data_IF_580007944692
#
_entry.id   IF_580007944692
#
_cell.length_a   1.000
_cell.length_b   1.000
_cell.length_c   1.000
_cell.angle_alpha   90.00
_cell.angle_beta   90.00
_cell.angle_gamma   90.00
#
_symmetry.space_group_name_H-M   'P 1'
#
loop_
_entity.id
_entity.type
_entity.pdbx_description
1 polymer ?
#
# COMPACT_ATOMS: atom_id res chain seq x y z
N UNK A 1 4.84 4.58 6.46
CA UNK A 1 5.69 3.74 7.38
C UNK A 1 5.05 2.69 8.06
N UNK A 2 5.67 1.50 8.72
CA UNK A 2 5.07 0.55 9.80
C UNK A 2 5.50 1.60 11.08
N UNK A 3 4.45 0.55 12.13
CA UNK A 3 4.79 0.92 13.32
C UNK A 3 5.78 0.76 13.74
N UNK A 4 6.88 -0.03 14.01
CA UNK A 4 8.07 -0.34 14.11
C UNK A 4 9.19 0.29 14.16
N UNK A 5 8.97 1.07 12.50
CA UNK A 5 10.10 1.96 12.26
C UNK A 5 10.14 3.11 12.46
N UNK A 6 8.79 3.88 12.84
CA UNK A 6 8.18 4.97 13.52
C UNK A 6 8.69 4.84 14.98
N UNK A 7 8.75 3.75 15.95
CA UNK A 7 9.07 3.91 17.75
C UNK A 7 10.48 3.40 17.66
N UNK A 8 10.80 3.14 15.99
CA UNK A 8 12.72 3.12 16.73
C UNK A 8 13.33 4.52 16.29
N UNK A 9 12.84 5.65 15.71
CA UNK A 9 13.30 7.05 15.91
C UNK A 9 14.74 7.24 14.95
N UNK A 10 14.68 6.61 14.23
CA UNK A 10 15.40 6.72 12.66
C UNK A 10 17.07 5.93 13.73
N UNK A 11 16.79 5.00 14.31
CA UNK A 11 18.36 4.31 14.97
C UNK A 11 18.61 3.05 13.67
N UNK A 12 17.12 2.75 12.63
CA UNK A 12 17.93 1.47 11.92
C UNK A 12 17.03 0.70 12.99
N UNK A 13 17.59 0.33 14.33
CA UNK A 13 17.15 -0.86 14.83
C UNK A 13 15.39 -1.78 14.78
N UNK A 14 14.52 -0.99 13.90
CA UNK A 14 13.62 -1.55 13.71
C UNK A 14 13.04 -1.20 12.20
N UNK A 15 13.90 -1.11 11.79
CA UNK A 15 13.91 -1.46 10.17
C UNK A 15 14.21 -3.67 9.69
N UNK A 16 13.08 -4.30 9.19
CA UNK A 16 13.34 -4.72 9.06
C UNK A 16 12.58 -5.64 7.53
N UNK A 17 12.81 -6.56 6.70
CA UNK A 17 12.14 -6.73 5.36
C UNK A 17 10.54 -6.70 5.54
N UNK A 18 10.00 -6.70 6.85
CA UNK A 18 8.92 -7.30 6.93
C UNK A 18 7.83 -5.24 7.39
N UNK A 19 8.59 -4.21 7.47
CA UNK A 19 8.11 -2.92 7.21
C UNK A 19 7.98 -2.86 5.73
N UNK A 20 8.71 -3.50 5.09
CA UNK A 20 8.26 -2.70 3.38
C UNK A 20 6.98 -3.84 3.03
N UNK A 21 6.65 -4.82 3.90
CA UNK A 21 5.30 -5.49 3.29
C UNK A 21 4.40 -4.56 3.89
N UNK A 22 4.38 -3.83 5.36
CA UNK A 22 3.83 -3.01 5.87
C UNK A 22 3.19 -1.71 4.70
N UNK A 23 4.60 -1.07 4.20
CA UNK A 23 4.36 -0.09 3.39
C UNK A 23 3.74 -0.68 1.70
N UNK A 24 4.12 -1.81 1.15
CA UNK A 24 3.60 -2.41 0.37
C UNK A 24 1.64 -2.42 0.25
N UNK A 25 1.27 -2.30 1.55
CA UNK A 25 0.12 -2.26 1.83
C UNK A 25 -0.75 -1.25 2.24
N UNK A 26 0.28 -0.22 2.82
CA UNK A 26 -0.18 0.99 2.58
C UNK A 26 -0.32 1.51 0.68
N UNK A 27 0.87 1.43 0.01
CA UNK A 27 0.41 1.88 -1.94
C UNK A 27 -0.64 1.17 -2.00
N UNK A 28 -0.94 0.01 -1.77
CA UNK A 28 -1.87 -1.09 -2.38
C UNK A 28 -3.48 -0.49 -2.38
N UNK A 29 -3.35 0.45 -1.37
CA UNK A 29 -4.56 1.06 -0.51
C UNK A 29 -4.40 2.41 -1.33
N UNK A 30 -3.40 2.99 -1.49
CA UNK A 30 -3.62 4.40 -2.41
C UNK A 30 -3.78 3.93 -3.55
N UNK A 31 -3.56 2.93 -4.00
CA UNK A 31 -3.82 3.16 -5.38
C UNK A 31 -5.11 2.77 -6.05
N UNK A 32 -5.70 1.73 -5.01
CA UNK A 32 -6.85 1.37 -5.05
C UNK A 32 -8.08 2.17 -4.52
N UNK A 33 -7.87 3.65 -4.01
CA UNK A 33 -8.52 4.63 -3.44
C UNK A 33 -8.16 5.97 -4.22
N UNK A 34 -7.08 6.25 -4.62
CA UNK A 34 -6.57 7.07 -5.12
C UNK A 34 -6.26 8.32 -4.00
N UNK A 35 -6.05 7.79 -2.82
CA UNK A 35 -5.93 8.48 -1.38
C UNK A 35 -4.68 7.89 -0.25
N UNK A 36 -4.17 8.67 0.45
CA UNK A 36 -3.59 8.39 1.53
C UNK A 36 -3.78 7.48 2.52
N UNK A 37 -2.94 6.62 2.98
CA UNK A 37 -3.84 5.43 4.24
C UNK A 37 -4.06 6.59 5.74
N UNK A 38 -5.23 6.85 6.23
CA UNK A 38 -5.70 7.33 7.26
C UNK A 38 -6.68 8.72 6.54
N UNK A 39 -6.40 8.54 5.02
CA UNK A 39 -7.44 9.65 4.90
C UNK A 39 -9.01 9.82 5.61
N UNK A 40 -9.65 8.85 6.25
CA UNK A 40 -10.90 8.87 6.47
C UNK A 40 -10.97 9.97 7.79
N UNK A 41 -9.45 10.03 8.68
CA UNK A 41 -9.21 11.22 9.58
C UNK A 41 -9.45 12.55 9.38
N UNK A 42 -9.36 13.08 7.85
CA UNK A 42 -9.03 14.27 7.46
C UNK A 42 -10.45 15.02 7.62
N UNK A 43 -10.05 15.85 8.08
CA UNK A 43 -11.36 17.12 8.34
C UNK A 43 -12.32 17.85 6.98
N UNK A 44 -12.89 17.48 6.55
CA UNK A 44 -13.43 18.39 5.70
C UNK A 44 -13.12 19.92 5.64
N UNK A 45 -12.43 20.44 4.40
CA UNK A 45 -11.88 20.95 4.25
C UNK A 45 -10.45 22.36 5.11
N UNK A 46 -10.06 21.39 5.87
CA UNK A 46 -8.68 21.34 6.71
C UNK A 46 -8.09 20.54 5.73
N UNK A 47 -6.65 21.36 4.60
CA UNK A 47 -5.68 20.29 4.50
C UNK A 47 -5.22 18.75 4.83
N UNK A 48 -5.65 17.93 3.90
CA UNK A 48 -5.34 16.47 5.09
C UNK A 48 -4.04 16.22 4.69
N UNK A 49 -3.31 16.19 5.91
CA UNK A 49 -1.66 16.42 6.46
C UNK A 49 -1.38 15.33 5.24
N UNK A 50 0.30 16.02 4.82
CA UNK A 50 0.68 15.04 4.23
C UNK A 50 1.46 13.44 4.33
N UNK A 51 2.14 12.85 3.73
CA UNK A 51 2.41 11.67 4.60
C UNK A 51 2.61 11.55 5.81
N UNK A 52 2.81 12.63 6.80
CA UNK A 52 2.64 12.44 7.70
C UNK A 52 1.25 12.31 8.63
N UNK A 53 0.47 12.60 8.50
CA UNK A 53 -0.69 12.08 8.51
C UNK A 53 -1.10 10.48 8.78
N UNK A 54 -0.71 9.70 8.09
CA UNK A 54 -0.57 8.56 8.27
C UNK A 54 0.69 8.04 9.23
N UNK A 55 1.50 8.57 9.08
CA UNK A 55 2.73 8.31 10.49
C UNK A 55 2.06 8.78 11.34
N UNK A 56 1.40 9.66 12.14
CA UNK A 56 0.84 10.24 12.83
C UNK A 56 -0.12 9.13 13.72
N UNK A 57 -1.11 8.40 13.02
CA UNK A 57 -2.15 7.41 13.25
C UNK A 57 -1.18 6.36 13.38
N UNK A 58 -0.36 5.88 12.59
CA UNK A 58 0.71 4.54 12.51
C UNK A 58 1.36 4.98 13.95
N UNK A 59 1.90 5.67 14.97
CA UNK A 59 2.31 6.33 15.80
C UNK A 59 1.23 5.65 17.41
N UNK A 60 0.18 6.61 16.77
CA UNK A 60 -0.62 7.20 17.96
C UNK A 60 -2.00 6.05 18.27
N UNK A 61 -2.36 5.02 17.18
CA UNK A 61 -3.71 4.15 17.10
C UNK A 61 -3.24 3.42 16.83
N UNK A 62 -3.82 2.22 17.39
CA UNK A 62 -3.99 0.24 17.49
C UNK A 62 -4.21 0.27 16.05
N UNK A 63 -4.91 1.02 15.66
CA UNK A 63 -5.53 0.79 14.28
C UNK A 63 -5.32 0.65 12.57
N UNK A 64 -5.46 -0.13 12.10
CA UNK A 64 -4.92 -0.16 10.46
C UNK A 64 -5.36 0.70 9.76
N UNK A 65 -4.60 1.07 8.55
CA UNK A 65 -5.51 1.60 7.08
C UNK A 65 -7.08 0.82 6.95
N UNK A 66 -7.75 2.05 6.85
CA UNK A 66 -8.99 1.30 6.14
C UNK A 66 -9.12 0.46 4.64
N UNK A 67 -9.45 -0.77 4.85
CA UNK A 67 -9.41 -1.52 3.71
C UNK A 67 -10.15 -1.42 2.75
N UNK A 68 -10.06 -1.24 1.82
CA UNK A 68 -11.60 -0.42 0.13
C UNK A 68 -12.41 -1.73 0.82
N UNK A 69 -13.90 -1.58 0.49
CA UNK A 69 -14.54 -2.66 0.49
C UNK A 69 -14.89 -2.92 -1.22
N UNK A 70 -13.87 -2.39 -2.13
CA UNK A 70 -14.18 -2.16 -3.78
C UNK A 70 -13.09 -3.37 -4.61
N UNK A 71 -12.26 -3.69 -3.56
CA UNK A 71 -11.62 -4.92 -3.54
C UNK A 71 -12.01 -6.32 -3.28
N UNK A 72 -11.66 -7.40 -3.90
CA UNK A 72 -11.83 -8.49 -3.63
C UNK A 72 -11.82 -9.17 -2.43
N UNK A 73 -12.30 -10.27 -2.04
CA UNK A 73 -12.14 -10.96 -0.96
C UNK A 73 -10.44 -11.27 -0.55
N UNK A 74 -10.30 -11.55 -1.81
CA UNK A 74 -8.47 -12.22 -1.60
C UNK A 74 -8.00 -10.89 -1.36
N UNK A 75 -7.88 -9.90 -2.10
CA UNK A 75 -7.11 -8.29 -2.10
C UNK A 75 -7.82 -7.89 -0.62
N UNK A 76 -8.61 -7.98 -0.20
CA UNK A 76 -8.36 -7.58 1.73
C UNK A 76 -8.45 -8.75 2.39
N UNK A 77 -8.24 -9.70 1.95
CA UNK A 77 -7.44 -11.27 3.16
C UNK A 77 -5.49 -10.92 2.90
N UNK A 78 -5.29 -10.53 1.69
CA UNK A 78 -4.40 -9.82 1.50
C UNK A 78 -3.82 -8.76 2.53
N UNK A 79 -4.24 -7.66 2.34
CA UNK A 79 -4.05 -6.15 2.91
C UNK A 79 -4.23 -6.62 4.73
N UNK A 80 -5.15 -7.10 5.16
CA UNK A 80 -5.48 -7.68 6.19
C UNK A 80 -4.13 -8.90 7.30
N UNK A 81 -3.35 -9.45 6.10
CA UNK A 81 -2.36 -9.99 6.72
C UNK A 81 -0.83 -9.10 6.12
N UNK A 82 -0.95 -7.90 5.23
CA UNK A 82 -0.22 -7.22 5.56
C UNK A 82 -0.10 -6.26 6.24
N UNK A 83 -1.57 -5.76 7.17
CA UNK A 83 -1.26 -4.67 8.13
C UNK A 83 -1.07 -5.22 9.56
N UNK A 84 -0.44 -6.20 9.67
CA UNK A 84 -0.39 -6.60 10.65
C UNK A 84 0.47 -6.14 11.52
N UNK A 85 0.17 -5.01 12.89
CA UNK A 85 1.00 -4.18 13.27
C UNK A 85 2.58 -4.98 13.97
N UNK A 86 2.34 -5.86 14.27
CA UNK A 86 3.49 -6.86 14.91
C UNK A 86 4.08 -7.70 13.20
N UNK A 87 5.49 -7.38 13.58
CA UNK A 87 6.03 -7.73 12.27
C UNK A 87 6.24 -8.91 12.27
N UNK A 88 6.74 -10.10 13.44
CA UNK A 88 6.79 -11.11 13.28
C UNK A 88 5.08 -12.37 13.22
N UNK A 89 4.20 -11.19 12.91
CA UNK A 89 3.05 -11.85 12.35
C UNK A 89 2.31 -11.54 10.88
N UNK A 90 2.96 -10.82 10.56
CA UNK A 90 3.45 -10.80 8.80
C UNK A 90 4.16 -11.58 7.96
N UNK A 91 3.31 -11.92 7.09
CA UNK A 91 3.70 -12.56 6.25
C UNK A 91 5.23 -12.03 5.43
N UNK A 92 6.02 -12.68 5.11
CA UNK A 92 7.43 -12.53 4.32
C UNK A 92 6.73 -12.59 2.92
N UNK A 93 7.66 -11.62 2.01
CA UNK A 93 7.53 -11.18 0.43
C UNK A 93 7.41 -12.55 -0.14
N UNK A 94 8.05 -13.96 0.05
CA UNK A 94 7.98 -15.14 -0.60
C UNK A 94 6.66 -15.79 -0.50
N UNK A 95 6.31 -15.65 1.06
CA UNK A 95 4.91 -16.26 1.24
C UNK A 95 3.88 -15.77 0.74
N UNK A 96 3.93 -14.20 0.48
CA UNK A 96 2.61 -13.31 -0.23
C UNK A 96 2.94 -13.88 -1.65
N UNK A 97 3.83 -14.09 -2.26
CA UNK A 97 3.70 -14.56 -3.75
C UNK A 97 3.00 -15.75 -3.87
N UNK A 98 2.78 -16.97 -2.78
CA UNK A 98 1.76 -17.71 -2.65
C UNK A 98 0.01 -17.48 -2.73
N UNK A 99 0.18 -16.02 -2.12
CA UNK A 99 -1.08 -16.08 -1.97
C UNK A 99 -2.33 -16.10 -3.15
N UNK A 100 -3.26 -16.52 -2.96
CA UNK A 100 -4.01 -16.25 -4.22
C UNK A 100 -4.48 -15.56 -4.90
N UNK A 101 -4.43 -13.77 -4.28
CA UNK A 101 -4.58 -12.53 -4.51
C UNK A 101 -3.11 -12.39 -5.64
N UNK A 102 -1.94 -12.74 -5.38
CA UNK A 102 -0.71 -12.76 -6.54
C UNK A 102 -1.06 -13.95 -7.32
N UNK A 103 -0.94 -14.92 -7.03
CA UNK A 103 -0.61 -15.83 -7.63
C UNK A 103 -1.43 -16.24 -8.78
N UNK A 104 -2.83 -16.32 -8.67
CA UNK A 104 -4.14 -16.49 -9.53
C UNK A 104 -3.99 -15.02 -10.85
N UNK A 105 -2.96 -14.15 -10.28
CA UNK A 105 -2.74 -13.41 -11.17
C UNK A 105 -2.01 -13.65 -12.56
N UNK A 106 -0.60 -14.03 -11.57
CA UNK A 106 0.41 -14.85 -12.82
C UNK A 106 0.22 -15.80 -13.52
N UNK A 107 -0.50 -16.78 -12.25
CA UNK A 107 -1.35 -17.82 -13.50
C UNK A 107 -2.10 -17.83 -14.65
N UNK A 108 -2.51 -16.46 -14.53
CA UNK A 108 -3.57 -15.94 -15.72
C UNK A 108 -2.63 -14.92 -16.89
N UNK A 109 -1.71 -14.43 -16.63
CA UNK A 109 -0.74 -14.06 -17.60
C UNK A 109 0.43 -14.87 -17.94
N UNK A 110 0.66 -16.36 -17.46
CA UNK A 110 1.40 -17.17 -18.20
C UNK A 110 0.63 -17.54 -19.37
N UNK A 111 -0.70 -17.90 -18.90
CA UNK A 111 -1.94 -18.45 -19.82
C UNK A 111 -1.85 -17.29 -21.55
N UNK A 112 -1.67 -16.28 -21.16
CA UNK A 112 -1.96 -15.17 -22.25
C UNK A 112 -0.29 -15.56 -23.36
N UNK A 113 -0.66 -15.23 -24.54
CA UNK A 113 0.48 -15.03 -25.72
C UNK A 113 1.01 -13.73 -25.77
N UNK A 114 2.23 -13.70 -25.06
CA UNK A 114 2.95 -12.62 -25.21
C UNK A 114 2.35 -11.03 -25.69
N UNK A 115 1.65 -9.88 -24.80
CA UNK A 115 1.69 -8.95 -25.49
C UNK A 115 2.85 -8.04 -25.75
N UNK A 116 3.28 -7.63 -26.94
CA UNK A 116 3.91 -7.17 -27.25
C UNK A 116 4.56 -6.03 -26.66
N UNK A 117 5.72 -6.63 -25.78
CA UNK A 117 6.58 -4.92 -25.54
C UNK A 117 6.60 -3.52 -26.27
N UNK A 118 5.64 -2.77 -26.59
CA UNK A 118 6.07 -1.44 -27.46
C UNK A 118 4.82 -0.75 -27.50
N UNK A 119 4.46 -0.17 -26.72
CA UNK A 119 4.16 1.25 -27.12
C UNK A 119 3.26 1.40 -25.54
N UNK A 120 3.97 2.35 -24.78
CA UNK A 120 3.90 3.36 -23.66
C UNK A 120 4.54 4.80 -24.11
N UNK A 121 3.48 5.04 -25.28
CA UNK A 121 3.32 6.35 -25.81
C UNK A 121 2.75 7.04 -24.56
N UNK A 122 3.97 7.86 -23.98
CA UNK A 122 3.98 8.63 -23.15
C UNK A 122 3.48 9.50 -23.43
N UNK A 123 2.11 9.95 -23.43
CA UNK A 123 1.52 11.19 -23.63
C UNK A 123 1.95 12.50 -23.08
N UNK A 124 2.78 13.24 -23.04
CA UNK A 124 3.60 14.16 -22.09
C UNK A 124 1.99 15.51 -22.70
N UNK A 125 1.25 15.32 -21.56
CA UNK A 125 0.09 16.74 -21.15
C UNK A 125 1.32 17.75 -21.41
N UNK A 126 1.43 18.35 -22.51
CA UNK A 126 1.77 19.63 -22.55
C UNK A 126 0.40 20.72 -21.67
N UNK A 127 1.41 21.59 -20.85
CA UNK A 127 0.45 22.52 -20.19
C UNK A 127 -0.25 23.34 -21.06
N UNK A 128 -1.40 24.07 -20.28
CA UNK A 128 -2.15 25.09 -20.86
C UNK A 128 -2.72 25.22 -19.44
N UNK A 129 -2.04 26.06 -18.67
CA UNK A 129 -2.85 26.93 -17.47
C UNK A 129 -3.43 27.96 -18.60
N UNK A 130 -4.33 28.59 -18.54
CA UNK A 130 -5.05 29.92 -19.04
C UNK A 130 -5.82 30.21 -17.75
N UNK A 131 -5.58 31.44 -17.51
CA UNK A 131 -5.10 32.58 -16.63
C UNK A 131 -6.76 32.83 -15.94
#
# INVERSE_FOLDING_TARGET
>A
MAPEVIKSNGSGRGYNLLADIWSLACTVIEMATGHHPWHEHCRPGEPCHPPEAGVFWTANSDGTPEIPESLSEEGKDFLRKCLRRDPESRPTAAQLMDHPFVRDYFASMESQPSLPLASASLRRRQGQIHI
#
